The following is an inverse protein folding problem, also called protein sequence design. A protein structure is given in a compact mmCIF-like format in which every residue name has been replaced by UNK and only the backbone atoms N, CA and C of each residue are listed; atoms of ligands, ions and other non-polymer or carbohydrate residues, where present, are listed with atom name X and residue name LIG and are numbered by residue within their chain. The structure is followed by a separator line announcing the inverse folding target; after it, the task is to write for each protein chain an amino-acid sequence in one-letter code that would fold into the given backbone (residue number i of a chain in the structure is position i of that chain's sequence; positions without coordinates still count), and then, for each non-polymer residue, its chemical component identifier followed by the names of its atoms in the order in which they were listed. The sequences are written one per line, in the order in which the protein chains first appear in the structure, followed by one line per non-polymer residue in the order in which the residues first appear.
data_IF_927985027661
#
_entry.id   IF_927985027661
#
_cell.length_a   1.000
_cell.length_b   1.000
_cell.length_c   1.000
_cell.angle_alpha   90.00
_cell.angle_beta   90.00
_cell.angle_gamma   90.00
#
_symmetry.space_group_name_H-M   'P 1'
#
loop_
_entity.id
_entity.type
_entity.pdbx_description
1 polymer ?
#
# COMPACT_ATOMS: atom_id res chain seq x y z
N UNK A 1 -4.37 19.87 -13.79
CA UNK A 1 -4.66 19.41 -13.14
C UNK A 1 -4.12 18.37 -12.24
N UNK A 2 -4.78 18.48 -11.22
CA UNK A 2 -3.70 17.30 -10.10
C UNK A 2 -4.63 15.83 -10.61
N UNK A 3 -4.03 15.32 -10.96
CA UNK A 3 -3.96 13.48 -11.24
C UNK A 3 -4.66 12.63 -10.31
N UNK A 4 -4.47 12.96 -8.80
CA UNK A 4 -5.17 12.39 -7.96
C UNK A 4 -6.64 12.85 -7.67
N UNK A 5 -7.04 13.92 -7.46
CA UNK A 5 -7.92 14.87 -7.20
C UNK A 5 -8.97 15.20 -8.36
N UNK A 6 -7.96 15.64 -9.51
CA UNK A 6 -8.97 16.02 -10.98
C UNK A 6 -9.37 17.10 -10.74
N UNK A 7 -9.42 18.00 -9.25
CA UNK A 7 -10.38 18.91 -9.17
C UNK A 7 -9.21 19.83 -9.05
N UNK A 8 -8.54 19.94 -8.43
CA UNK A 8 -7.06 21.18 -8.48
C UNK A 8 -6.21 21.28 -9.04
N UNK A 9 -5.57 22.52 -9.35
CA UNK A 9 -4.45 22.74 -10.26
C UNK A 9 -3.25 22.13 -9.47
N UNK A 10 -2.40 21.42 -10.60
CA UNK A 10 -1.16 20.99 -9.70
C UNK A 10 -0.23 21.59 -9.47
N UNK A 11 0.39 22.05 -7.94
CA UNK A 11 1.17 22.58 -7.76
C UNK A 11 2.62 21.45 -7.50
N UNK A 12 2.74 20.37 -7.47
CA UNK A 12 3.65 19.56 -6.93
C UNK A 12 3.57 18.25 -8.02
N UNK A 13 5.00 17.40 -7.56
CA UNK A 13 5.12 16.55 -8.52
C UNK A 13 4.83 14.98 -7.03
N UNK A 14 3.71 14.18 -7.24
CA UNK A 14 3.71 12.98 -6.54
C UNK A 14 4.17 11.91 -6.95
N UNK A 15 5.08 11.17 -6.29
CA UNK A 15 5.49 9.90 -6.39
C UNK A 15 4.44 8.67 -6.35
N UNK A 16 5.00 8.07 -8.10
CA UNK A 16 3.91 6.92 -7.73
C UNK A 16 4.33 5.66 -8.11
N UNK A 17 4.62 4.46 -7.71
CA UNK A 17 4.34 4.48 -6.25
C UNK A 17 4.98 5.68 -5.45
N UNK A 18 4.47 5.78 -4.10
CA UNK A 18 5.15 6.39 -2.89
C UNK A 18 6.37 6.12 -2.99
N UNK A 19 7.60 6.52 -2.98
CA UNK A 19 9.35 6.39 -2.95
C UNK A 19 9.53 5.90 -1.69
N UNK A 20 8.59 6.54 -0.86
CA UNK A 20 8.85 5.18 0.67
C UNK A 20 9.07 4.32 0.87
N UNK A 21 8.24 3.62 0.05
CA UNK A 21 8.11 2.29 -0.41
C UNK A 21 9.15 1.68 -1.10
N UNK A 22 10.00 2.01 -1.44
CA UNK A 22 11.39 1.67 -2.65
C UNK A 22 12.90 1.87 -1.30
N UNK A 23 12.89 2.82 -0.04
CA UNK A 23 13.50 3.24 0.10
C UNK A 23 14.93 2.61 0.37
N UNK A 24 16.06 3.27 -0.78
CA UNK A 24 17.16 1.94 -1.01
C UNK A 24 17.49 1.72 -2.06
N UNK A 25 16.17 1.55 -3.41
CA UNK A 25 16.32 1.09 -4.51
C UNK A 25 16.66 1.78 -5.03
N UNK A 26 17.92 1.65 -6.06
CA UNK A 26 18.26 2.34 -7.57
C UNK A 26 17.37 2.05 -8.22
N UNK A 27 16.25 3.21 -9.10
CA UNK A 27 15.60 3.26 -9.64
C UNK A 27 14.94 4.69 -10.02
N UNK A 28 14.32 5.16 -11.36
CA UNK A 28 13.93 6.48 -11.56
C UNK A 28 12.56 5.98 -11.51
N UNK A 29 11.87 6.47 -10.48
CA UNK A 29 10.78 6.82 -9.69
C UNK A 29 10.07 7.48 -10.73
N UNK A 30 8.82 7.30 -11.61
CA UNK A 30 7.69 7.54 -11.75
C UNK A 30 7.02 8.95 -10.74
N UNK A 31 6.69 9.85 -11.65
CA UNK A 31 5.93 11.44 -10.95
C UNK A 31 4.83 11.68 -11.71
N UNK A 32 3.82 12.40 -11.12
CA UNK A 32 2.37 12.85 -11.49
C UNK A 32 2.17 13.91 -11.23
N UNK A 33 1.74 14.73 -12.22
CA UNK A 33 1.63 16.47 -11.41
C UNK A 33 0.30 16.11 -10.17
N UNK A 34 0.87 17.01 -8.99
CA UNK A 34 -0.59 16.85 -7.87
C UNK A 34 -0.63 17.86 -7.50
N UNK A 35 -1.84 18.42 -6.17
CA UNK A 35 -1.71 19.67 -5.68
C UNK A 35 -1.06 18.96 -4.47
N UNK A 36 -0.69 20.40 -3.65
CA UNK A 36 -0.26 19.96 -1.99
C UNK A 36 -0.99 19.34 -1.09
N UNK A 37 -1.90 19.55 -1.16
CA UNK A 37 -3.20 18.28 -0.56
C UNK A 37 -2.92 16.78 -0.35
N UNK A 38 -3.09 16.25 -1.62
CA UNK A 38 -2.91 15.07 -2.13
C UNK A 38 -1.67 14.77 -2.16
N UNK A 39 -0.34 15.34 -2.42
CA UNK A 39 0.85 14.65 -2.35
C UNK A 39 1.42 15.50 -0.45
N UNK A 40 1.14 16.08 -0.29
CA UNK A 40 2.07 16.24 1.04
C UNK A 40 1.32 15.86 2.44
N UNK A 41 -0.47 15.97 1.70
CA UNK A 41 -1.30 15.96 3.07
C UNK A 41 -1.73 14.17 2.88
N UNK A 42 -0.64 13.56 2.10
CA UNK A 42 -0.72 11.78 2.01
C UNK A 42 0.29 11.19 3.26
N UNK A 43 1.28 12.05 2.98
CA UNK A 43 2.31 12.10 3.62
C UNK A 43 2.93 10.90 4.67
N UNK A 44 1.87 11.06 6.05
CA UNK A 44 1.53 10.44 7.16
C UNK A 44 0.74 8.95 6.64
N UNK A 45 0.10 8.87 5.81
CA UNK A 45 -0.99 7.39 5.31
C UNK A 45 0.13 6.87 4.65
N UNK A 46 1.30 7.15 4.05
CA UNK A 46 2.51 6.36 3.08
C UNK A 46 3.87 5.92 4.41
N UNK A 47 3.66 6.96 5.00
CA UNK A 47 4.34 6.20 6.69
C UNK A 47 3.75 4.95 7.06
N UNK A 48 2.64 5.53 7.79
CA UNK A 48 1.73 4.84 8.45
C UNK A 48 1.77 3.32 7.59
N UNK A 49 1.43 3.12 6.25
CA UNK A 49 1.26 2.09 5.68
C UNK A 49 2.48 1.12 5.46
N UNK A 50 3.42 1.72 5.38
CA UNK A 50 5.08 1.63 5.07
C UNK A 50 5.47 0.90 6.61
N UNK A 51 4.82 1.31 8.05
CA UNK A 51 5.20 1.12 8.97
C UNK A 51 4.57 -0.44 9.16
N UNK A 52 3.54 -0.31 8.56
CA UNK A 52 2.44 -1.54 8.95
C UNK A 52 2.99 -2.81 7.61
N UNK A 53 2.98 -2.62 6.91
CA UNK A 53 4.03 -3.63 6.28
C UNK A 53 4.94 -4.19 6.01
N UNK A 54 6.05 -3.55 7.06
CA UNK A 54 7.83 -3.44 7.30
C UNK A 54 7.98 -4.09 8.44
N UNK A 55 6.27 -4.05 9.21
CA UNK A 55 6.74 -4.72 10.60
C UNK A 55 5.94 -6.00 10.82
N UNK A 56 5.68 -6.34 9.77
CA UNK A 56 5.19 -7.88 9.95
C UNK A 56 6.47 -8.86 10.17
N UNK A 57 6.43 -10.04 11.25
CA UNK A 57 7.13 -10.67 11.98
C UNK A 57 6.86 -12.11 11.29
N UNK A 58 8.11 -12.18 10.71
CA UNK A 58 7.65 -13.89 10.79
C UNK A 58 7.73 -15.08 9.31
N UNK A 59 6.52 -13.96 8.11
CA UNK A 59 6.31 -14.29 6.94
C UNK A 59 6.96 -12.73 6.16
N UNK A 60 7.74 -11.93 6.96
CA UNK A 60 8.55 -10.71 5.86
C UNK A 60 9.16 -11.47 4.68
N UNK A 61 8.54 -10.59 3.60
CA UNK A 61 8.91 -10.58 2.89
C UNK A 61 10.51 -10.03 2.52
N UNK A 62 11.35 -10.08 1.61
CA UNK A 62 12.64 -9.41 1.36
C UNK A 62 12.87 -7.88 1.63
N UNK A 63 11.44 -7.58 0.60
CA UNK A 63 11.35 -6.16 0.61
C UNK A 63 10.92 -5.75 1.63
N UNK A 64 9.76 -6.29 2.48
CA UNK A 64 9.68 -5.69 4.26
C UNK A 64 10.84 -5.65 4.67
N UNK A 65 11.47 -6.58 4.76
CA UNK A 65 12.65 -6.66 5.93
C UNK A 65 13.56 -5.55 5.50
N UNK A 66 13.62 -5.31 4.12
CA UNK A 66 15.18 -4.49 3.78
C UNK A 66 14.46 -2.94 4.39
N UNK A 67 12.82 -2.50 4.05
CA UNK A 67 12.11 -1.25 4.40
C UNK A 67 12.69 -1.17 5.69
N UNK A 68 11.96 -2.41 6.65
CA UNK A 68 12.50 -1.86 7.94
C UNK A 68 13.95 -1.85 8.69
N UNK A 69 14.51 -2.55 7.96
CA UNK A 69 16.66 -2.37 8.14
C UNK A 69 16.94 -0.75 7.76
N UNK A 70 16.57 -0.29 6.55
CA UNK A 70 16.67 0.99 6.13
C UNK A 70 15.94 1.94 6.65
N UNK A 71 15.23 2.09 7.60
CA UNK A 71 14.81 3.37 8.71
C UNK A 71 13.01 3.23 9.07
N UNK A 72 12.18 2.39 8.33
CA UNK A 72 11.19 1.95 8.93
C UNK A 72 10.96 1.75 10.52
N UNK A 73 11.99 1.06 11.02
CA UNK A 73 11.90 0.84 12.81
C UNK A 73 12.17 1.94 13.10
N UNK A 74 13.50 2.94 12.46
CA UNK A 74 13.63 4.40 13.49
C UNK A 74 12.73 5.16 13.04
N UNK A 75 11.94 5.37 12.51
CA UNK A 75 10.50 5.65 12.19
C UNK A 75 9.05 5.16 13.24
N UNK A 76 9.06 4.16 13.42
CA UNK A 76 8.29 3.49 14.34
C UNK A 76 8.92 4.09 15.74
N UNK A 77 9.94 3.61 16.32
CA UNK A 77 10.74 4.23 17.36
C UNK A 77 10.43 5.32 17.94
N UNK A 78 10.53 6.31 16.90
CA UNK A 78 10.40 7.95 17.13
C UNK A 78 8.71 8.08 17.36
N UNK A 79 8.29 8.08 15.99
CA UNK A 79 6.43 8.06 16.40
C UNK A 79 5.76 7.43 17.67
N UNK A 80 5.38 7.98 18.54
CA UNK A 80 4.37 7.91 19.74
C UNK A 80 3.20 7.32 19.00
N UNK A 81 2.59 8.34 18.37
CA UNK A 81 1.52 8.10 17.44
C UNK A 81 1.46 6.91 16.35
N UNK A 82 1.98 6.56 15.89
CA UNK A 82 2.41 5.53 14.77
C UNK A 82 2.65 4.00 15.47
N UNK A 83 3.38 4.07 16.53
CA UNK A 83 3.46 3.12 17.83
C UNK A 83 2.21 2.78 18.15
N UNK A 84 1.54 3.87 18.84
CA UNK A 84 0.78 3.18 19.66
C UNK A 84 -0.34 3.60 18.85
N UNK A 85 -1.26 3.32 17.55
CA UNK A 85 -1.78 3.42 17.13
C UNK A 85 -2.02 1.65 16.33
N UNK A 86 -0.57 1.34 16.19
CA UNK A 86 -0.24 -0.37 15.92
C UNK A 86 -0.59 -0.89 16.94
N UNK A 87 0.10 -0.60 18.27
CA UNK A 87 0.29 -1.77 19.27
C UNK A 87 -1.54 -1.62 19.77
N UNK A 88 -1.69 -0.74 19.80
CA UNK A 88 -3.65 -0.46 20.19
C UNK A 88 -4.51 -1.63 19.01
N UNK A 89 -3.61 -2.20 18.41
CA UNK A 89 -4.24 -3.06 17.29
C UNK A 89 -3.70 -4.75 17.44
N UNK A 90 -3.01 -4.79 18.41
CA UNK A 90 -2.25 -6.25 18.73
C UNK A 90 -3.31 -7.13 19.12
N UNK A 91 -3.26 -8.19 18.79
CA UNK A 91 -3.97 -9.42 19.41
C UNK A 91 -3.83 -10.48 18.91
N UNK A 92 -4.18 -12.11 19.96
CA UNK A 92 -3.56 -12.95 19.35
C UNK A 92 -4.93 -13.63 18.40
N UNK A 93 -4.59 -14.27 17.49
CA UNK A 93 -4.59 -14.89 16.61
C UNK A 93 -4.41 -16.37 16.60
N UNK A 94 -5.79 -17.04 16.33
CA UNK A 94 -4.90 -18.94 15.78
C UNK A 94 -5.09 -18.67 14.64
N UNK A 95 -3.85 -19.04 13.95
CA UNK A 95 -3.90 -19.65 12.50
C UNK A 95 -3.18 -21.06 12.21
N UNK A 96 -3.46 -21.55 10.73
CA UNK A 96 -2.84 -22.77 10.76
C UNK A 96 -1.44 -23.28 10.36
N UNK A 97 -0.27 -23.24 10.88
CA UNK A 97 0.67 -23.53 10.31
C UNK A 97 1.01 -24.73 9.34
N UNK A 98 2.19 -25.01 8.62
CA UNK A 98 2.00 -25.42 7.56
C UNK A 98 1.50 -27.06 7.66
N UNK A 99 1.45 -27.83 8.64
CA UNK A 99 0.98 -28.93 9.27
C UNK A 99 -0.52 -28.97 9.47
N UNK A 100 -1.42 -28.01 9.15
CA UNK A 100 -2.62 -28.17 9.29
C UNK A 100 -2.66 -27.76 11.01
N UNK A 101 -2.09 -27.56 12.05
CA UNK A 101 -2.21 -27.72 13.70
C UNK A 101 -2.24 -26.28 13.64
N UNK A 102 -3.41 -25.88 14.51
CA UNK A 102 -3.63 -24.73 15.47
C UNK A 102 -2.45 -24.20 15.93
N UNK A 103 -1.94 -22.57 15.46
CA UNK A 103 -0.63 -22.11 16.58
C UNK A 103 -1.35 -20.38 16.91
N UNK A 104 -1.53 -19.96 18.14
CA UNK A 104 -1.44 -18.64 18.37
C UNK A 104 0.01 -17.92 17.92
N UNK A 105 -0.61 -16.99 17.02
CA UNK A 105 0.09 -15.72 16.81
C UNK A 105 -0.39 -14.45 17.20
N UNK A 106 0.53 -13.24 17.83
CA UNK A 106 0.34 -12.04 17.37
C UNK A 106 0.48 -11.63 16.11
N UNK A 107 -0.88 -10.60 15.89
CA UNK A 107 -1.24 -10.07 14.81
C UNK A 107 -1.35 -8.70 15.10
N UNK A 108 -1.35 -7.88 14.27
CA UNK A 108 -1.76 -6.54 14.47
C UNK A 108 -3.17 -6.05 13.20
N UNK A 109 -4.32 -5.59 13.14
CA UNK A 109 -4.79 -5.06 12.48
C UNK A 109 -4.24 -3.86 11.76
N UNK A 110 -4.58 -4.00 10.17
CA UNK A 110 -4.10 -2.73 9.35
C UNK A 110 -5.27 -2.31 9.35
N UNK A 111 -5.97 -0.56 9.20
CA UNK A 111 -6.95 -0.23 8.57
C UNK A 111 -7.39 -0.24 7.81
N UNK A 112 -8.29 -1.28 7.00
CA UNK A 112 -8.48 -0.95 5.56
C UNK A 112 -8.56 0.60 4.86
N UNK A 113 -9.32 1.30 5.49
CA UNK A 113 -9.35 2.76 4.87
C UNK A 113 -7.95 3.64 4.80
N UNK A 114 -6.68 2.86 5.09
CA UNK A 114 -5.70 3.32 5.04
C UNK A 114 -4.80 2.43 3.67
N UNK A 115 -5.78 1.23 3.27
CA UNK A 115 -5.30 0.36 2.35
C UNK A 115 -5.67 1.63 1.10
N UNK A 116 -7.56 1.64 1.62
CA UNK A 116 -7.81 2.31 0.32
C UNK A 116 -7.49 3.73 -0.15
N UNK A 117 -7.47 4.50 1.04
CA UNK A 117 -6.15 5.82 0.45
C UNK A 117 -5.14 5.92 0.13
N UNK A 118 -4.33 5.14 0.37
CA UNK A 118 -3.19 5.28 -0.26
C UNK A 118 -3.17 4.33 -1.95
N UNK A 119 -4.18 3.17 -1.75
CA UNK A 119 -3.72 2.39 -2.78
C UNK A 119 -4.47 2.89 -4.47
N UNK A 120 -5.71 3.71 -3.46
CA UNK A 120 -6.77 4.59 -4.43
C UNK A 120 -5.66 5.54 -4.99
N UNK A 121 -4.86 6.58 -4.47
CA UNK A 121 -4.04 7.05 -5.09
C UNK A 121 -2.70 7.04 -5.80
N UNK A 122 -2.34 6.00 -5.70
CA UNK A 122 -1.66 5.31 -6.25
C UNK A 122 -2.07 4.81 -7.73
N UNK A 123 -3.35 3.76 -7.67
CA UNK A 123 -3.98 3.68 -9.07
C UNK A 123 -4.09 4.88 -9.87
N UNK A 124 -5.24 6.16 -9.47
CA UNK A 124 -5.29 6.89 -9.91
C UNK A 124 -4.02 7.67 -11.02
N UNK A 125 -2.61 7.23 -10.22
CA UNK A 125 -1.56 7.98 -10.63
C UNK A 125 -1.12 7.12 -11.40
N UNK A 126 -1.00 5.33 -11.45
CA UNK A 126 -0.76 4.55 -12.51
C UNK A 126 -1.65 4.35 -13.77
N UNK A 127 -2.73 4.71 -13.60
CA UNK A 127 -3.63 5.23 -14.24
C UNK A 127 -3.35 6.22 -15.65
N UNK A 128 -3.02 7.22 -14.99
CA UNK A 128 -2.33 8.21 -15.90
C UNK A 128 -1.08 8.37 -16.33
N UNK A 129 -0.50 7.34 -15.84
CA UNK A 129 1.45 7.38 -16.56
C UNK A 129 0.83 6.46 -17.72
N UNK A 130 0.02 5.75 -17.76
CA UNK A 130 -0.06 3.99 -18.66
C UNK A 130 -0.94 5.26 -19.95
N UNK A 131 -2.29 5.97 -19.45
CA UNK A 131 -3.19 6.99 -20.60
C UNK A 131 -2.70 7.83 -20.62
N UNK A 132 -1.99 8.90 -20.07
CA UNK A 132 -2.13 10.00 -20.48
C UNK A 132 -3.33 10.78 -19.91
N UNK A 133 -4.38 10.51 -19.16
CA UNK A 133 -5.89 10.82 -18.29
C UNK A 133 -6.18 10.44 -17.10
N UNK A 134 -6.39 11.32 -16.84
CA UNK A 134 -7.04 11.59 -15.40
C UNK A 134 -8.10 10.90 -15.39
N UNK A 135 -8.26 9.69 -14.46
CA UNK A 135 -9.35 9.27 -13.90
C UNK A 135 -10.54 10.62 -13.14
N UNK A 136 -11.77 10.04 -14.08
CA UNK A 136 -12.39 11.24 -13.27
C UNK A 136 -12.55 11.01 -11.92
N UNK A 137 -12.78 11.82 -10.84
CA UNK A 137 -12.99 12.19 -9.54
C UNK A 137 -14.51 11.46 -9.33
N UNK A 138 -15.55 11.42 -9.67
CA UNK A 138 -16.78 10.41 -9.66
C UNK A 138 -16.69 8.52 -10.17
N UNK A 139 -15.26 8.30 -10.57
CA UNK A 139 -15.00 6.93 -10.88
C UNK A 139 -14.45 6.31 -9.34
N UNK A 140 -15.25 5.80 -8.50
CA UNK A 140 -14.72 4.68 -7.68
C UNK A 140 -13.86 3.86 -8.06
N UNK A 141 -12.62 3.58 -7.01
CA UNK A 141 -11.47 2.96 -6.92
C UNK A 141 -11.34 2.01 -6.16
N UNK A 142 -11.72 0.89 -6.08
CA UNK A 142 -12.07 -0.71 -5.12
C UNK A 142 -10.86 -1.49 -5.22
N UNK A 143 -10.48 -1.16 -3.48
CA UNK A 143 -9.26 -1.98 -3.27
C UNK A 143 -9.41 -3.11 -2.68
N UNK A 144 -8.93 -4.71 -3.10
CA UNK A 144 -9.36 -5.76 -2.79
C UNK A 144 -7.72 -6.20 -2.25
N UNK A 145 -7.80 -6.81 -0.97
CA UNK A 145 -6.69 -7.36 -0.29
C UNK A 145 -6.47 -8.96 -0.62
N UNK A 146 -5.83 -9.79 -1.56
CA UNK A 146 -5.59 -10.61 -1.58
C UNK A 146 -5.14 -11.37 -0.17
N UNK A 147 -5.99 -12.64 0.23
CA UNK A 147 -5.12 -13.03 1.30
C UNK A 147 -4.41 -14.28 1.10
N UNK A 148 -3.65 -14.94 1.40
CA UNK A 148 -2.78 -16.05 1.69
C UNK A 148 -3.64 -17.54 1.00
N UNK A 149 -4.82 -17.61 0.79
CA UNK A 149 -5.76 -18.39 0.45
C UNK A 149 -6.94 -17.47 -0.20
N UNK A 150 -6.63 -17.00 -1.39
CA UNK A 150 -7.90 -16.17 -2.25
C UNK A 150 -8.93 -17.03 -2.47
N UNK A 151 -10.20 -16.94 -2.48
CA UNK A 151 -11.18 -17.51 -3.71
C UNK A 151 -11.00 -17.41 -4.99
N UNK A 152 -10.15 -18.42 -5.29
CA UNK A 152 -10.03 -18.65 -7.21
C UNK A 152 -11.02 -18.59 -7.82
N UNK A 153 -12.49 -18.91 -7.26
CA UNK A 153 -13.76 -18.62 -7.47
C UNK A 153 -14.80 -17.16 -7.96
N UNK A 154 -13.70 -16.33 -7.19
CA UNK A 154 -14.13 -14.90 -6.77
C UNK A 154 -13.96 -14.13 -8.32
N UNK A 155 -14.75 -13.08 -8.62
CA UNK A 155 -14.89 -12.25 -9.68
C UNK A 155 -14.02 -11.63 -9.42
N UNK A 156 -13.01 -10.93 -8.59
CA UNK A 156 -12.28 -9.75 -8.37
C UNK A 156 -11.23 -11.10 -8.84
N UNK A 157 -10.62 -12.23 -8.46
CA UNK A 157 -9.23 -12.86 -8.63
C UNK A 157 -9.53 -13.68 -10.35
N UNK A 158 -10.54 -13.87 -10.48
CA UNK A 158 -11.10 -14.40 -12.37
C UNK A 158 -10.48 -12.94 -12.88
N UNK A 159 -10.61 -12.12 -12.37
CA UNK A 159 -10.28 -10.38 -13.24
C UNK A 159 -8.41 -10.15 -13.21
N UNK A 160 -8.22 -10.90 -12.38
CA UNK A 160 -6.90 -10.79 -11.64
C UNK A 160 -6.04 -11.77 -12.84
N UNK A 161 -6.42 -13.20 -12.71
CA UNK A 161 -5.81 -13.91 -13.67
C UNK A 161 -5.70 -13.46 -15.22
N UNK A 162 -6.92 -13.35 -15.13
CA UNK A 162 -6.93 -12.68 -16.94
C UNK A 162 -6.61 -11.61 -17.33
N UNK A 163 -5.66 -10.97 -16.30
CA UNK A 163 -5.42 -9.65 -16.81
C UNK A 163 -2.98 -10.19 -16.34
N UNK A 164 -3.37 -10.81 -15.82
CA UNK A 164 -1.72 -11.22 -15.15
C UNK A 164 -0.96 -11.99 -16.12
N UNK A 165 -2.12 -12.83 -17.38
CA UNK A 165 -1.93 -13.62 -18.65
C UNK A 165 -1.36 -12.53 -19.68
N UNK A 166 -2.05 -11.95 -20.00
CA UNK A 166 -2.00 -10.66 -21.22
C UNK A 166 -0.74 -10.53 -21.33
N UNK A 167 0.18 -9.97 -20.19
CA UNK A 167 1.47 -9.55 -19.87
C UNK A 167 2.65 -10.36 -20.17
N UNK A 168 2.64 -11.51 -20.62
CA UNK A 168 3.54 -12.16 -20.98
C UNK A 168 3.17 -13.31 -22.47
N UNK A 169 2.40 -12.27 -23.31
CA UNK A 169 2.15 -12.86 -24.75
C UNK A 169 2.89 -11.64 -25.42
#
# INVERSE_FOLDING_TARGET
MCVICGVRPATTADHVPPRGFFKGTVGQFKTVPACSPCNNGSSADDESLRNYISAQVGKQTLGAKYLWEMGAHKSFLRSTKIRSALLSTLQEVEVLNANSSAITRLAFLVPVSLYQRVFERVTRGLHFLHTGKILPADIPVQINLLTDAPDLSSPEFQIFEKHSIAEDA
#
